data_IF_227442895700
#
_entry.id   IF_227442895700
#
_cell.length_a   1.000
_cell.length_b   1.000
_cell.length_c   1.000
_cell.angle_alpha   90.00
_cell.angle_beta   90.00
_cell.angle_gamma   90.00
#
_symmetry.space_group_name_H-M   'P 1'
#
loop_
_entity.id
_entity.type
_entity.pdbx_description
1 polymer ?
#
# COMPACT_ATOMS: atom_id res chain seq x y z
N UNK A 1 -41.64 -34.26 52.72
CA UNK A 1 -41.71 -32.93 52.27
C UNK A 1 -40.68 -32.05 51.66
N UNK A 2 -39.32 -31.70 52.74
CA UNK A 2 -38.28 -31.18 52.62
C UNK A 2 -37.53 -31.52 51.61
N UNK A 3 -36.66 -32.96 51.95
CA UNK A 3 -36.43 -33.87 50.60
C UNK A 3 -37.10 -33.75 49.02
N UNK A 4 -38.45 -33.69 48.76
CA UNK A 4 -38.77 -33.38 47.91
C UNK A 4 -38.94 -31.85 46.99
N UNK A 5 -38.85 -31.36 47.70
CA UNK A 5 -38.75 -29.80 47.76
C UNK A 5 -37.38 -29.16 47.15
N UNK A 6 -36.42 -29.14 48.05
CA UNK A 6 -34.93 -29.80 47.42
C UNK A 6 -34.36 -30.35 46.17
N UNK A 7 -35.04 -31.53 46.11
CA UNK A 7 -34.72 -31.97 45.14
C UNK A 7 -35.23 -31.55 43.52
N UNK A 8 -36.62 -30.95 43.82
CA UNK A 8 -37.77 -30.27 42.85
C UNK A 8 -36.52 -28.94 42.60
N UNK A 9 -36.02 -27.96 43.30
CA UNK A 9 -35.57 -26.97 43.09
C UNK A 9 -33.86 -27.13 42.84
N UNK A 10 -33.20 -28.06 42.77
CA UNK A 10 -32.37 -28.65 42.21
C UNK A 10 -32.18 -28.82 40.74
N UNK A 11 -33.24 -29.57 40.06
CA UNK A 11 -33.48 -29.89 39.33
C UNK A 11 -33.93 -28.85 38.01
N UNK A 12 -35.13 -28.10 38.57
CA UNK A 12 -34.85 -26.50 38.07
C UNK A 12 -33.93 -25.41 38.02
N UNK A 13 -32.86 -25.32 39.10
CA UNK A 13 -31.71 -24.85 39.00
C UNK A 13 -30.65 -25.51 37.55
N UNK A 14 -30.45 -27.23 37.62
CA UNK A 14 -29.65 -27.96 36.74
C UNK A 14 -30.25 -27.81 35.40
N UNK A 15 -31.59 -27.43 35.02
CA UNK A 15 -32.60 -27.51 33.82
C UNK A 15 -31.84 -25.95 33.27
N UNK A 16 -32.40 -25.00 34.31
CA UNK A 16 -31.82 -23.79 33.87
C UNK A 16 -30.56 -23.24 33.10
N UNK A 17 -29.71 -23.87 34.22
CA UNK A 17 -27.89 -23.70 33.91
C UNK A 17 -27.97 -24.82 32.59
N UNK A 18 -28.38 -25.78 32.19
CA UNK A 18 -28.01 -26.29 31.25
C UNK A 18 -28.66 -25.79 29.58
N UNK A 19 -30.10 -25.21 30.03
CA UNK A 19 -30.56 -24.14 28.72
C UNK A 19 -29.31 -23.17 28.90
N UNK A 20 -28.81 -22.17 29.54
CA UNK A 20 -27.80 -20.98 29.66
C UNK A 20 -26.82 -21.78 28.78
N UNK A 21 -26.03 -22.57 29.23
CA UNK A 21 -24.71 -23.34 28.28
C UNK A 21 -25.43 -23.93 26.85
N UNK A 22 -26.50 -24.22 26.24
CA UNK A 22 -27.18 -24.27 25.27
C UNK A 22 -26.79 -22.80 24.14
N UNK A 23 -27.58 -22.15 24.88
CA UNK A 23 -27.72 -21.02 24.35
C UNK A 23 -25.87 -20.29 24.04
N UNK A 24 -24.99 -20.62 24.94
CA UNK A 24 -23.89 -19.85 24.94
C UNK A 24 -23.22 -20.83 23.74
N UNK A 25 -23.31 -21.85 23.74
CA UNK A 25 -22.62 -22.90 22.36
C UNK A 25 -23.45 -22.22 21.21
N UNK A 26 -24.91 -22.34 20.52
CA UNK A 26 -25.11 -21.56 20.06
C UNK A 26 -24.97 -20.41 19.18
N UNK A 27 -25.18 -19.46 20.51
CA UNK A 27 -24.32 -18.13 19.74
C UNK A 27 -22.86 -18.24 19.48
N UNK A 28 -22.19 -19.17 20.20
CA UNK A 28 -20.83 -19.41 19.84
C UNK A 28 -20.94 -19.72 18.12
N UNK A 29 -21.51 -20.95 18.14
CA UNK A 29 -21.25 -21.66 17.03
C UNK A 29 -21.85 -20.54 15.76
N UNK A 30 -22.75 -19.46 16.11
CA UNK A 30 -23.26 -18.74 14.63
C UNK A 30 -22.36 -17.73 14.33
N UNK A 31 -21.41 -17.34 15.84
CA UNK A 31 -20.25 -16.45 15.32
C UNK A 31 -19.52 -16.67 14.99
N UNK A 32 -19.14 -18.28 15.08
CA UNK A 32 -18.06 -19.29 14.36
C UNK A 32 -18.28 -19.40 12.88
N UNK A 33 -19.43 -19.40 12.36
CA UNK A 33 -20.12 -19.91 10.89
C UNK A 33 -19.90 -18.65 10.36
N UNK A 34 -20.19 -17.32 11.09
CA UNK A 34 -20.26 -15.78 10.59
C UNK A 34 -19.11 -15.81 10.23
N UNK A 35 -17.72 -15.73 11.14
CA UNK A 35 -16.80 -15.45 11.09
C UNK A 35 -16.10 -16.54 9.54
N UNK A 36 -16.34 -17.55 9.85
CA UNK A 36 -16.12 -18.61 8.67
C UNK A 36 -16.88 -18.11 6.69
N UNK A 37 -17.92 -17.68 6.62
CA UNK A 37 -17.98 -17.04 5.82
C UNK A 37 -17.89 -15.99 5.36
N UNK A 38 -17.97 -14.82 6.19
CA UNK A 38 -17.08 -13.76 6.28
C UNK A 38 -15.03 -13.92 5.57
N UNK A 39 -14.67 -14.75 6.29
CA UNK A 39 -13.85 -15.33 5.77
C UNK A 39 -13.48 -15.77 4.38
N UNK A 40 -14.37 -16.82 3.84
CA UNK A 40 -14.45 -16.96 3.16
C UNK A 40 -14.57 -16.35 1.81
N UNK A 41 -15.56 -15.18 2.18
CA UNK A 41 -15.98 -14.35 1.23
C UNK A 41 -14.71 -12.97 1.16
N UNK A 42 -13.89 -13.52 1.85
CA UNK A 42 -12.97 -12.45 1.90
C UNK A 42 -11.43 -13.04 1.32
N UNK A 43 -11.65 -14.41 1.59
CA UNK A 43 -10.81 -15.21 0.89
C UNK A 43 -10.84 -15.49 -0.28
N UNK A 44 -11.62 -15.91 -1.03
CA UNK A 44 -12.25 -15.71 -2.40
C UNK A 44 -11.87 -14.54 -3.43
N UNK A 45 -11.73 -13.73 -2.53
CA UNK A 45 -11.62 -12.11 -3.08
C UNK A 45 -10.28 -11.25 -3.15
N UNK A 46 -9.67 -12.68 -2.48
CA UNK A 46 -8.00 -12.08 -2.09
C UNK A 46 -7.07 -12.59 -2.56
N UNK A 47 -6.72 -13.58 -4.04
CA UNK A 47 -6.30 -13.63 -4.32
C UNK A 47 -6.11 -12.85 -5.83
N UNK A 48 -6.97 -12.25 -6.21
CA UNK A 48 -6.98 -11.68 -7.89
C UNK A 48 -6.84 -9.89 -7.34
N UNK A 49 -7.09 -9.34 -5.98
CA UNK A 49 -6.98 -7.92 -5.66
C UNK A 49 -6.13 -7.03 -5.40
N UNK A 50 -4.89 -7.89 -5.05
CA UNK A 50 -3.47 -7.26 -4.33
C UNK A 50 -2.50 -7.36 -5.43
N UNK A 51 -3.15 -8.48 -6.71
CA UNK A 51 -2.06 -8.36 -7.93
C UNK A 51 -2.37 -6.85 -8.70
N UNK A 52 -3.45 -5.95 -8.92
CA UNK A 52 -3.35 -5.00 -9.10
C UNK A 52 -2.68 -3.58 -8.53
N UNK A 53 -2.79 -3.90 -7.44
CA UNK A 53 -1.66 -2.86 -6.62
C UNK A 53 0.46 -3.28 -6.65
N UNK A 54 -0.01 -4.29 -6.62
CA UNK A 54 1.44 -4.54 -7.09
C UNK A 54 1.47 -4.37 -8.51
N UNK A 55 0.52 -5.24 -9.18
CA UNK A 55 0.60 -4.68 -10.92
C UNK A 55 1.13 -3.28 -11.37
N UNK A 56 -0.08 -2.03 -10.44
CA UNK A 56 0.52 -0.55 -10.99
C UNK A 56 1.90 -0.67 -9.93
N UNK A 57 2.72 -0.66 -9.50
CA UNK A 57 4.12 -0.51 -8.72
C UNK A 57 4.78 -1.28 -9.83
N UNK A 58 4.51 -2.45 -10.00
CA UNK A 58 5.44 -3.04 -10.65
C UNK A 58 5.66 -2.66 -12.52
N UNK A 59 4.18 -2.12 -12.62
CA UNK A 59 4.34 -1.60 -14.24
C UNK A 59 4.80 -0.51 -14.53
N UNK A 60 5.14 0.70 -13.01
CA UNK A 60 5.30 1.33 -12.91
C UNK A 60 6.87 0.92 -13.26
N UNK A 61 7.82 0.66 -12.93
CA UNK A 61 9.08 -0.03 -12.42
C UNK A 61 9.09 -0.19 -13.90
N UNK A 62 8.54 -1.17 -14.46
CA UNK A 62 8.54 -1.47 -15.73
C UNK A 62 8.55 -0.78 -16.74
N UNK A 63 7.44 0.36 -16.94
CA UNK A 63 7.26 1.27 -17.59
C UNK A 63 8.90 2.34 -17.86
N UNK A 64 9.13 2.52 -16.75
CA UNK A 64 10.39 2.93 -16.15
C UNK A 64 11.55 2.26 -16.81
N UNK A 65 11.89 0.97 -16.38
CA UNK A 65 13.08 0.31 -16.97
C UNK A 65 13.04 0.02 -18.71
N UNK A 66 11.94 -0.10 -19.21
CA UNK A 66 11.26 0.51 -20.71
C UNK A 66 11.87 1.62 -21.05
N UNK A 67 11.62 2.34 -21.00
CA UNK A 67 12.04 3.72 -21.20
C UNK A 67 13.18 4.71 -20.85
N UNK A 68 13.84 3.78 -20.14
CA UNK A 68 15.61 3.69 -19.87
C UNK A 68 16.28 2.90 -21.13
N UNK A 69 15.77 1.71 -21.29
CA UNK A 69 16.22 0.67 -22.23
C UNK A 69 16.18 1.27 -23.61
N UNK A 70 15.16 1.79 -24.02
CA UNK A 70 14.64 2.52 -25.26
C UNK A 70 15.73 4.04 -25.71
N UNK A 71 15.59 4.52 -24.60
CA UNK A 71 16.62 5.53 -24.60
C UNK A 71 17.72 5.31 -25.08
N UNK A 72 18.53 4.61 -24.21
CA UNK A 72 20.06 3.89 -24.06
C UNK A 72 19.89 3.02 -25.94
N UNK A 73 19.09 2.09 -25.70
CA UNK A 73 19.04 1.82 -27.92
C UNK A 73 19.36 3.06 -28.69
N UNK A 74 18.53 3.97 -27.84
CA UNK A 74 18.06 5.35 -29.48
C UNK A 74 19.10 5.55 -29.79
N UNK A 75 20.14 5.88 -28.29
CA UNK A 75 21.37 6.44 -28.20
C UNK A 75 22.60 5.84 -29.22
N UNK A 76 22.58 4.43 -28.64
CA UNK A 76 23.27 3.54 -29.22
C UNK A 76 23.28 3.33 -31.00
N UNK A 77 21.79 3.53 -31.66
CA UNK A 77 21.74 3.51 -32.77
C UNK A 77 21.89 4.78 -33.73
N UNK A 78 22.04 5.57 -32.95
CA UNK A 78 22.24 6.65 -33.75
C UNK A 78 24.23 6.71 -33.64
N UNK A 79 24.69 6.45 -32.46
CA UNK A 79 26.00 6.50 -32.53
C UNK A 79 26.92 5.40 -33.47
N UNK A 80 25.64 4.46 -33.93
CA UNK A 80 26.27 3.23 -34.78
C UNK A 80 25.63 3.64 -36.22
N UNK A 81 24.50 3.93 -36.67
CA UNK A 81 24.64 4.67 -37.53
C UNK A 81 25.73 5.99 -37.90
N UNK A 82 26.00 6.95 -36.95
CA UNK A 82 27.27 7.99 -37.22
C UNK A 82 28.42 7.14 -38.09
N UNK A 83 28.90 5.95 -36.76
CA UNK A 83 30.40 5.15 -37.07
C UNK A 83 29.93 4.34 -38.86
N UNK A 84 28.78 4.07 -38.71
CA UNK A 84 28.64 3.21 -40.43
C UNK A 84 28.43 4.50 -41.48
N UNK A 85 28.03 5.53 -41.36
CA UNK A 85 28.39 6.80 -42.44
C UNK A 85 29.59 6.98 -42.45
N UNK A 86 30.63 6.96 -41.17
CA UNK A 86 31.84 7.51 -41.27
C UNK A 86 32.78 6.05 -42.15
N UNK A 87 32.26 4.39 -42.56
CA UNK A 87 32.81 3.53 -42.39
C UNK A 87 32.58 3.25 -43.89
N UNK A 88 31.23 3.69 -44.76
CA UNK A 88 31.10 2.86 -45.77
C UNK A 88 30.36 0.91 -45.82
N UNK A 89 29.84 1.10 -44.63
CA UNK A 89 29.61 -0.64 -44.25
C UNK A 89 27.97 -1.10 -44.24
N UNK A 90 27.80 -1.91 -45.02
CA UNK A 90 26.27 -2.37 -45.11
C UNK A 90 25.90 -2.59 -44.04
N UNK A 91 24.59 -2.27 -44.02
CA UNK A 91 23.65 -2.38 -42.59
C UNK A 91 23.52 -4.51 -42.12
N UNK A 92 24.09 -4.83 -42.99
CA UNK A 92 24.54 -6.82 -42.78
C UNK A 92 24.59 -6.74 -41.36
N UNK A 93 25.91 -5.57 -40.75
CA UNK A 93 26.65 -6.53 -38.99
C UNK A 93 26.22 -5.21 -38.26
N UNK A 94 24.84 -5.35 -37.94
CA UNK A 94 24.78 -4.89 -36.50
C UNK A 94 25.39 -6.11 -35.40
N UNK A 95 25.64 -4.92 -34.84
CA UNK A 95 26.53 -5.24 -33.90
C UNK A 95 25.39 -6.76 -33.01
N UNK A 96 25.90 -8.04 -32.44
CA UNK A 96 25.57 -8.43 -31.75
C UNK A 96 24.87 -8.03 -30.70
N UNK A 97 25.57 -7.42 -29.68
CA UNK A 97 24.65 -6.53 -28.60
C UNK A 97 23.42 -5.41 -28.60
N UNK A 98 23.52 -5.22 -29.96
CA UNK A 98 22.23 -4.18 -30.43
C UNK A 98 21.22 -5.66 -30.88
N UNK A 99 21.65 -6.22 -31.45
CA UNK A 99 20.84 -7.91 -31.69
C UNK A 99 19.63 -8.19 -30.14
N UNK A 100 21.00 -8.62 -29.79
CA UNK A 100 20.62 -8.72 -27.84
C UNK A 100 19.58 -7.79 -27.21
N UNK A 101 19.90 -6.77 -27.11
CA UNK A 101 18.67 -5.33 -26.56
C UNK A 101 18.03 -5.09 -26.95
N UNK A 102 17.52 -5.81 -28.67
CA UNK A 102 16.44 -5.68 -29.64
C UNK A 102 15.29 -6.96 -28.99
N UNK A 103 15.98 -8.01 -28.77
CA UNK A 103 15.45 -8.83 -28.09
C UNK A 103 15.04 -8.67 -26.60
N UNK A 104 15.71 -8.50 -25.81
CA UNK A 104 15.20 -8.01 -24.66
C UNK A 104 14.16 -7.06 -24.92
N UNK A 105 14.39 -5.73 -25.51
CA UNK A 105 13.05 -5.10 -25.42
C UNK A 105 11.84 -5.53 -26.15
N UNK A 106 11.73 -6.74 -27.10
CA UNK A 106 10.98 -7.24 -27.41
C UNK A 106 10.05 -8.01 -26.21
N UNK A 107 10.67 -9.05 -25.54
CA UNK A 107 10.11 -9.45 -24.49
C UNK A 107 9.55 -8.95 -23.64
N UNK A 108 10.24 -7.48 -23.35
CA UNK A 108 9.64 -6.92 -21.65
C UNK A 108 8.03 -6.57 -22.78
N UNK A 109 8.30 -5.65 -23.71
CA UNK A 109 6.88 -5.16 -24.21
C UNK A 109 5.67 -6.34 -24.19
N UNK A 110 6.19 -7.44 -24.56
CA UNK A 110 5.39 -8.60 -24.81
C UNK A 110 4.44 -8.58 -22.82
N UNK A 111 5.72 -8.92 -22.00
CA UNK A 111 5.54 -9.18 -20.78
C UNK A 111 4.41 -8.13 -20.87
N UNK A 112 4.48 -6.62 -20.48
CA UNK A 112 4.18 -5.23 -20.37
C UNK A 112 2.37 -5.15 -21.14
N UNK A 113 2.04 -5.92 -22.01
CA UNK A 113 1.22 -6.00 -22.54
C UNK A 113 0.35 -7.19 -21.87
N UNK A 114 0.86 -8.05 -21.58
CA UNK A 114 0.51 -9.60 -20.39
C UNK A 114 -0.39 -8.76 -19.34
N UNK A 115 0.65 -7.62 -18.58
CA UNK A 115 0.41 -7.17 -17.82
C UNK A 115 -0.43 -5.95 -17.96
N UNK A 116 -0.56 -5.75 -18.71
CA UNK A 116 -1.70 -4.50 -19.01
C UNK A 116 -3.07 -5.08 -19.23
N UNK A 117 -3.27 -6.56 -20.08
CA UNK A 117 -4.26 -6.74 -20.27
C UNK A 117 -4.90 -7.55 -18.83
N UNK A 118 -3.75 -8.06 -18.15
CA UNK A 118 -4.32 -8.56 -16.72
C UNK A 118 -4.95 -7.49 -15.61
N UNK A 119 -4.05 -6.40 -15.75
CA UNK A 119 -4.32 -5.44 -15.07
C UNK A 119 -5.54 -4.86 -15.35
N UNK A 120 -6.38 -4.55 -16.68
CA UNK A 120 -7.84 -4.17 -17.31
C UNK A 120 -8.71 -5.05 -16.49
N UNK A 121 -8.76 -6.46 -16.52
CA UNK A 121 -9.29 -7.51 -16.20
C UNK A 121 -9.45 -7.22 -14.75
N UNK A 122 -8.59 -7.03 -13.92
CA UNK A 122 -8.66 -6.77 -12.40
C UNK A 122 -9.58 -5.65 -11.87
N UNK A 123 -9.22 -4.50 -12.56
CA UNK A 123 -9.87 -3.47 -12.87
C UNK A 123 -11.46 -3.40 -13.30
N UNK A 124 -11.89 -4.15 -13.97
CA UNK A 124 -13.10 -5.04 -14.29
C UNK A 124 -14.09 -5.02 -13.27
N UNK A 125 -13.16 -6.21 -12.95
CA UNK A 125 -13.23 -6.96 -11.36
C UNK A 125 -13.61 -6.58 -10.30
N UNK A 126 -13.10 -5.33 -9.83
CA UNK A 126 -12.71 -4.41 -8.86
C UNK A 126 -14.18 -3.21 -8.94
N UNK A 127 -14.77 -3.15 -10.33
CA UNK A 127 -15.63 -2.11 -10.51
C UNK A 127 -17.07 -3.03 -10.02
N UNK A 128 -17.49 -4.30 -10.42
CA UNK A 128 -18.17 -5.64 -10.48
C UNK A 128 -18.31 -5.44 -8.92
N UNK A 129 -17.17 -5.41 -7.99
CA UNK A 129 -17.62 -5.58 -6.64
C UNK A 129 -17.31 -4.29 -5.53
N UNK A 130 -16.59 -3.06 -6.07
CA UNK A 130 -17.12 -2.42 -5.58
C UNK A 130 -18.22 -1.57 -4.62
N UNK A 131 -19.44 -2.03 -4.94
CA UNK A 131 -20.88 -1.54 -4.57
C UNK A 131 -21.09 -2.61 -2.79
N UNK A 132 -20.94 -4.04 -3.06
CA UNK A 132 -20.13 -4.76 -2.39
C UNK A 132 -19.02 -4.78 -1.13
N UNK A 133 -18.46 -4.15 -1.41
CA UNK A 133 -17.08 -3.20 -0.69
C UNK A 133 -17.48 -1.77 -0.14
N UNK A 134 -18.83 -1.30 0.19
CA UNK A 134 -18.90 -0.05 0.61
C UNK A 134 -18.59 -0.31 2.12
N UNK A 135 -17.76 0.38 2.38
CA UNK A 135 -17.89 0.78 4.25
C UNK A 135 -19.05 2.08 4.83
N UNK A 136 -19.70 1.83 4.92
CA UNK A 136 -20.48 2.92 6.07
C UNK A 136 -19.48 3.03 7.00
N UNK A 137 -19.21 4.36 6.60
CA UNK A 137 -18.35 5.27 7.45
C UNK A 137 -19.16 5.48 9.04
N UNK A 138 -20.32 5.44 8.96
CA UNK A 138 -20.78 5.42 10.58
C UNK A 138 -20.32 4.05 11.35
N UNK A 139 -20.03 2.59 10.77
CA UNK A 139 -19.80 1.58 11.60
C UNK A 139 -18.30 1.47 11.29
N UNK A 140 -17.28 2.73 11.06
CA UNK A 140 -16.25 2.34 10.36
C UNK A 140 -15.50 1.53 11.76
N UNK A 141 -15.64 2.14 12.80
CA UNK A 141 -14.70 1.66 14.12
C UNK A 141 -15.05 0.26 14.13
N UNK A 142 -16.28 -0.57 14.30
CA UNK A 142 -16.35 -1.96 14.79
C UNK A 142 -16.43 -2.54 13.27
N UNK A 143 -15.96 -1.86 12.03
CA UNK A 143 -15.35 -2.46 10.77
C UNK A 143 -13.39 -3.09 10.83
N UNK A 144 -13.27 -1.95 11.40
CA UNK A 144 -11.60 -1.84 11.20
C UNK A 144 -11.61 -2.62 12.64
N UNK A 145 -12.13 -2.74 13.66
CA UNK A 145 -11.73 -3.78 14.50
C UNK A 145 -12.01 -4.96 14.26
N UNK A 146 -13.11 -5.17 13.50
CA UNK A 146 -13.08 -6.89 12.90
C UNK A 146 -12.45 -7.15 12.00
N UNK A 147 -12.01 -6.02 11.24
CA UNK A 147 -11.25 -6.32 10.03
C UNK A 147 -9.52 -6.66 10.14
N UNK A 148 -9.29 -6.03 11.46
CA UNK A 148 -8.07 -6.11 12.13
C UNK A 148 -7.93 -7.78 12.81
N UNK A 149 -8.88 -7.80 13.53
CA UNK A 149 -9.17 -9.13 14.52
C UNK A 149 -9.41 -10.35 13.47
N UNK A 150 -9.99 -10.59 12.57
CA UNK A 150 -10.54 -11.54 11.74
C UNK A 150 -10.00 -11.80 10.37
N UNK A 151 -8.74 -10.80 10.16
CA UNK A 151 -8.25 -10.39 8.70
C UNK A 151 -6.86 -10.72 8.96
N UNK A 152 -6.59 -9.17 9.33
CA UNK A 152 -5.48 -8.77 9.41
C UNK A 152 -4.25 -9.80 10.39
N UNK A 153 -4.82 -9.77 11.41
CA UNK A 153 -3.91 -10.77 12.61
C UNK A 153 -3.56 -12.50 12.36
N UNK A 154 -4.72 -12.87 11.69
CA UNK A 154 -4.51 -14.60 11.30
C UNK A 154 -3.44 -14.54 10.60
N UNK A 155 -3.48 -13.48 9.94
CA UNK A 155 -2.39 -13.78 8.34
C UNK A 155 -1.40 -12.96 8.50
N UNK A 156 -1.22 -12.10 9.43
CA UNK A 156 0.40 -11.71 9.73
C UNK A 156 1.35 -12.84 10.53
N UNK A 157 0.66 -13.91 11.08
CA UNK A 157 1.30 -14.77 11.71
C UNK A 157 1.62 -16.09 10.86
N UNK A 158 1.50 -15.71 9.40
CA UNK A 158 1.74 -17.36 8.50
C UNK A 158 3.00 -16.52 7.95
N UNK A 159 2.94 -15.44 7.07
CA UNK A 159 4.50 -14.93 6.16
C UNK A 159 4.30 -13.21 6.37
N UNK A 160 5.36 -12.67 6.16
CA UNK A 160 5.75 -11.11 5.50
C UNK A 160 5.02 -11.35 4.28
N UNK A 161 4.84 -12.02 3.32
CA UNK A 161 4.13 -11.54 2.14
C UNK A 161 2.42 -11.27 2.28
N UNK A 162 2.25 -11.89 3.31
CA UNK A 162 0.52 -12.04 3.96
C UNK A 162 0.93 -10.06 4.80
N UNK A 163 1.70 -10.14 5.72
CA UNK A 163 1.83 -8.56 6.07
C UNK A 163 1.68 -7.33 5.42
N UNK A 164 2.13 -7.49 4.40
CA UNK A 164 2.49 -6.90 3.10
C UNK A 164 1.38 -6.39 2.37
N UNK A 165 0.65 -7.43 2.04
CA UNK A 165 -0.80 -7.91 1.46
C UNK A 165 -1.69 -7.37 2.29
N UNK A 166 -1.76 -7.55 3.63
CA UNK A 166 -3.07 -6.97 4.31
C UNK A 166 -2.84 -5.57 4.09
N UNK A 167 -1.69 -4.74 4.29
CA UNK A 167 -1.51 -3.28 4.80
C UNK A 167 -1.85 -2.61 2.87
N UNK A 168 -1.47 -3.43 1.95
CA UNK A 168 -1.58 -2.81 0.59
C UNK A 168 -3.11 -2.98 0.30
N UNK A 169 -4.15 -3.99 0.61
CA UNK A 169 -5.00 -4.30 0.94
C UNK A 169 -5.83 -3.72 1.86
N UNK A 170 -5.70 -3.43 2.36
CA UNK A 170 -6.78 -1.54 3.17
C UNK A 170 -6.52 -0.72 2.85
N UNK A 171 -5.43 -0.24 2.33
CA UNK A 171 -5.05 1.01 1.23
C UNK A 171 -5.71 0.78 0.07
N UNK A 172 -6.05 -0.29 -0.54
CA UNK A 172 -6.99 -0.29 -1.57
C UNK A 172 -8.47 0.48 -1.19
N UNK A 173 -8.81 -0.41 0.16
CA UNK A 173 -10.25 -0.79 0.25
C UNK A 173 -10.24 1.30 0.64
N UNK A 174 -9.88 1.59 1.14
CA UNK A 174 -9.60 3.17 1.83
C UNK A 174 -10.27 3.90 0.42
N UNK A 175 -9.45 3.54 -0.75
CA UNK A 175 -9.01 4.30 -2.13
C UNK A 175 -10.30 4.15 -2.96
N UNK A 176 -11.03 2.70 -2.82
CA UNK A 176 -12.30 2.48 -3.61
C UNK A 176 -13.27 2.96 -3.07
N UNK A 177 -12.83 2.93 -1.46
CA UNK A 177 -14.66 4.31 -0.74
C UNK A 177 -14.01 5.15 -0.97
N UNK A 178 -13.57 5.62 -1.97
CA UNK A 178 -12.86 7.35 -1.97
C UNK A 178 -12.86 8.05 -0.26
N UNK A 179 -12.29 7.45 0.47
CA UNK A 179 -11.84 8.05 2.14
C UNK A 179 -11.30 9.15 2.02
N UNK A 180 -12.07 10.49 2.56
CA UNK A 180 -11.01 11.40 2.18
C UNK A 180 -9.42 11.44 3.32
N UNK A 181 -8.87 12.19 3.71
CA UNK A 181 -7.07 11.82 3.55
C UNK A 181 -7.53 11.55 5.30
N UNK A 182 -7.91 12.70 5.96
CA UNK A 182 -8.52 12.74 7.24
C UNK A 182 -8.89 11.49 8.17
N UNK A 183 -9.73 10.67 7.22
CA UNK A 183 -10.51 9.34 7.62
C UNK A 183 -9.84 8.51 6.95
N UNK A 184 -8.65 8.27 6.16
CA UNK A 184 -7.80 7.07 5.86
C UNK A 184 -6.42 7.28 6.76
N UNK A 185 -6.24 8.10 7.13
CA UNK A 185 -5.30 8.48 8.58
C UNK A 185 -5.81 7.71 9.42
N UNK A 186 -7.11 8.45 10.23
CA UNK A 186 -8.08 7.77 11.43
C UNK A 186 -8.22 6.54 10.98
N UNK A 187 -8.02 5.69 9.95
CA UNK A 187 -8.48 4.39 9.83
C UNK A 187 -7.20 3.48 10.31
N UNK A 188 -6.22 4.02 10.01
CA UNK A 188 -4.66 3.42 9.80
C UNK A 188 -4.47 3.56 11.59
N UNK A 189 -4.76 4.60 11.46
CA UNK A 189 -3.79 4.96 13.14
C UNK A 189 -5.00 4.13 14.00
N UNK A 190 -5.97 3.75 13.85
CA UNK A 190 -6.73 2.57 14.37
C UNK A 190 -6.49 1.52 14.45
N UNK A 191 -5.85 0.93 13.03
CA UNK A 191 -5.36 -0.46 12.90
C UNK A 191 -4.09 -0.54 13.35
N UNK A 192 -2.97 0.24 13.64
CA UNK A 192 -2.02 0.60 14.06
C UNK A 192 -2.35 0.14 15.45
N UNK A 193 -2.83 0.51 16.38
CA UNK A 193 -3.30 0.67 17.55
C UNK A 193 -3.64 -0.45 17.98
N UNK A 194 -4.65 -1.05 17.38
CA UNK A 194 -5.14 -2.39 17.58
C UNK A 194 -3.98 -3.67 17.30
N UNK A 195 -3.27 -3.49 16.53
CA UNK A 195 -2.47 -4.40 16.14
C UNK A 195 -1.10 -4.40 16.77
N UNK A 196 -0.67 -3.35 17.33
CA UNK A 196 0.52 -3.25 17.87
C UNK A 196 0.92 -3.93 19.35
N UNK A 197 0.06 -3.54 20.37
CA UNK A 197 -0.27 -4.44 21.41
C UNK A 197 0.18 -6.16 21.08
N UNK A 198 -0.13 -6.72 19.79
CA UNK A 198 0.27 -8.18 19.55
C UNK A 198 1.81 -8.46 19.76
N UNK A 199 2.39 -7.41 19.81
CA UNK A 199 4.19 -7.52 19.34
C UNK A 199 4.46 -7.98 21.30
N UNK A 200 3.85 -7.38 22.30
CA UNK A 200 4.63 -7.93 23.19
C UNK A 200 4.29 -9.98 23.07
N UNK A 201 3.60 -10.24 22.35
CA UNK A 201 3.69 -11.86 22.49
C UNK A 201 3.75 -12.62 21.63
N UNK A 202 4.58 -11.29 20.67
CA UNK A 202 4.96 -12.22 19.05
C UNK A 202 6.42 -12.86 19.57
N UNK A 203 6.61 -14.23 18.80
CA UNK A 203 7.78 -14.78 18.05
C UNK A 203 8.44 -13.15 17.28
N UNK A 204 9.96 -13.44 17.29
CA UNK A 204 10.43 -12.55 16.34
C UNK A 204 9.99 -12.65 14.57
N UNK A 205 9.61 -13.33 14.39
CA UNK A 205 9.22 -14.29 13.11
C UNK A 205 7.72 -12.24 12.77
N UNK A 206 6.94 -13.01 13.61
CA UNK A 206 5.42 -12.41 13.84
C UNK A 206 5.95 -11.22 14.22
N UNK A 207 6.90 -10.55 14.73
CA UNK A 207 6.90 -9.11 14.86
C UNK A 207 7.40 -8.52 13.66
N UNK A 208 8.58 -8.90 13.05
CA UNK A 208 8.92 -8.59 11.96
C UNK A 208 7.39 -8.83 10.43
N UNK A 209 6.99 -9.42 10.78
CA UNK A 209 5.62 -9.43 10.00
C UNK A 209 4.63 -8.59 10.73
N UNK A 210 4.53 -7.24 11.76
CA UNK A 210 3.68 -6.37 12.09
C UNK A 210 4.59 -5.49 12.05
N UNK A 211 6.11 -5.51 11.87
CA UNK A 211 6.99 -4.56 11.45
C UNK A 211 6.63 -4.29 10.24
N UNK A 212 6.69 -4.71 9.12
CA UNK A 212 6.66 -5.06 7.61
C UNK A 212 5.23 -4.10 7.22
N UNK A 213 3.93 -4.74 8.00
CA UNK A 213 2.94 -4.19 8.28
C UNK A 213 2.72 -2.63 8.07
N UNK A 214 3.22 -2.22 9.39
CA UNK A 214 3.49 -0.86 9.89
C UNK A 214 4.43 -0.03 8.86
N UNK A 215 5.58 -0.75 8.34
CA UNK A 215 6.22 0.31 7.57
C UNK A 215 5.07 0.76 6.04
N UNK A 216 4.28 -0.23 5.85
CA UNK A 216 3.61 -0.13 4.36
C UNK A 216 2.54 0.95 4.73
N UNK A 217 2.08 1.34 6.04
CA UNK A 217 0.71 1.84 6.25
C UNK A 217 1.94 3.00 6.11
N UNK A 218 2.81 3.31 6.71
CA UNK A 218 3.53 4.68 7.17
C UNK A 218 3.89 5.56 5.87
N UNK A 219 5.18 4.17 4.90
CA UNK A 219 5.46 4.50 3.62
C UNK A 219 4.49 5.44 2.51
N UNK A 220 3.03 4.88 2.72
CA UNK A 220 1.93 5.31 2.14
C UNK A 220 1.29 6.83 2.04
N UNK A 221 1.50 7.84 3.48
CA UNK A 221 1.13 9.16 3.74
C UNK A 221 2.08 10.52 3.62
N UNK A 222 1.41 11.40 3.84
CA UNK A 222 2.25 12.64 3.80
C UNK A 222 3.42 12.77 5.14
N UNK A 223 4.48 13.20 4.85
CA UNK A 223 4.92 13.31 6.45
C UNK A 223 4.12 13.82 7.47
N UNK A 224 3.35 14.60 7.56
CA UNK A 224 2.86 15.46 8.68
C UNK A 224 1.90 14.43 9.65
N UNK A 225 1.10 13.19 8.80
CA UNK A 225 0.47 12.82 9.38
C UNK A 225 0.80 11.78 9.66
N UNK A 226 1.68 11.08 9.27
CA UNK A 226 3.22 9.98 9.82
C UNK A 226 3.22 10.25 11.03
N UNK A 227 3.36 11.45 11.58
CA UNK A 227 3.73 12.16 12.51
C UNK A 227 2.95 11.46 14.11
N UNK A 228 1.56 12.12 13.59
CA UNK A 228 0.58 11.90 14.64
C UNK A 228 0.29 9.92 15.25
N UNK A 229 0.65 9.37 13.90
CA UNK A 229 0.69 7.77 14.36
C UNK A 229 1.91 7.16 14.99
N UNK A 230 3.21 7.78 14.58
CA UNK A 230 4.59 7.70 15.24
C UNK A 230 4.30 7.80 16.36
N UNK A 231 4.06 8.98 16.35
CA UNK A 231 4.10 9.72 18.39
C UNK A 231 3.75 8.60 19.08
N UNK A 232 2.34 8.06 18.76
CA UNK A 232 1.39 7.18 19.35
C UNK A 232 1.53 6.02 19.62
N UNK A 233 2.18 5.21 18.75
CA UNK A 233 2.71 4.37 18.54
C UNK A 233 3.83 3.66 19.43
N UNK A 234 4.76 5.02 19.16
CA UNK A 234 6.19 4.93 20.13
C UNK A 234 5.06 5.32 21.62
N UNK A 235 4.51 6.13 22.35
CA UNK A 235 3.93 5.70 23.54
C UNK A 235 3.29 4.23 23.63
N UNK A 236 2.43 4.01 22.91
CA UNK A 236 2.75 2.44 23.32
C UNK A 236 3.59 1.69 23.18
N UNK A 237 4.42 1.54 22.54
CA UNK A 237 5.95 1.18 22.67
C UNK A 237 7.15 1.56 24.05
N UNK A 238 6.85 2.51 24.30
CA UNK A 238 7.51 2.64 25.97
C UNK A 238 6.70 1.76 27.10
N UNK A 239 5.56 1.47 26.84
CA UNK A 239 5.03 0.75 28.12
C UNK A 239 5.20 -1.02 28.21
N UNK A 240 5.84 -1.15 27.11
CA UNK A 240 5.91 -2.69 26.16
C UNK A 240 7.72 -2.83 26.89
N UNK A 241 8.47 -2.22 27.75
CA UNK A 241 9.54 -2.68 28.00
C UNK A 241 9.61 -3.40 29.28
N UNK A 242 8.68 -4.71 29.69
CA UNK A 242 8.87 -4.85 31.38
C UNK A 242 9.59 -6.54 31.34
N UNK A 243 9.98 -7.13 29.76
CA UNK A 243 11.04 -8.04 29.83
C UNK A 243 11.50 -8.45 28.75
N UNK A 244 12.64 -9.25 28.87
CA UNK A 244 13.49 -9.81 27.25
C UNK A 244 12.76 -9.48 25.97
N UNK A 245 11.46 -10.60 25.72
CA UNK A 245 10.78 -10.85 24.74
C UNK A 245 10.16 -9.63 23.86
N UNK A 246 9.93 -8.80 24.99
CA UNK A 246 8.66 -8.05 24.46
C UNK A 246 9.72 -6.75 23.94
N UNK A 247 10.70 -6.08 24.53
CA UNK A 247 12.01 -5.66 23.96
C UNK A 247 13.18 -5.93 23.17
N UNK A 248 13.18 -7.55 23.22
CA UNK A 248 13.63 -8.29 21.65
C UNK A 248 12.48 -7.49 19.81
N UNK A 249 10.98 -7.89 20.71
CA UNK A 249 10.08 -7.52 19.55
C UNK A 249 10.65 -5.71 19.54
N UNK A 250 10.32 -5.03 20.40
CA UNK A 250 10.10 -3.98 19.96
C UNK A 250 11.66 -3.28 19.14
N UNK A 251 12.76 -3.67 19.69
CA UNK A 251 14.25 -3.49 18.40
C UNK A 251 14.07 -4.03 17.42
N UNK A 252 13.31 -5.06 17.05
CA UNK A 252 13.10 -5.75 15.79
C UNK A 252 12.18 -5.11 14.82
N UNK A 253 11.17 -4.49 15.69
CA UNK A 253 10.01 -3.17 15.11
C UNK A 253 10.82 -1.84 14.50
N UNK A 254 11.28 -1.13 15.46
CA UNK A 254 12.33 -0.23 15.45
C UNK A 254 13.33 -0.31 14.25
N UNK A 255 14.45 -1.52 14.17
CA UNK A 255 15.25 -2.04 13.28
C UNK A 255 14.56 -2.22 11.72
N UNK A 256 13.15 -2.49 11.68
CA UNK A 256 12.43 -2.63 10.53
C UNK A 256 12.12 -1.14 10.17
N UNK A 257 11.69 -0.30 11.04
CA UNK A 257 10.90 1.19 10.52
C UNK A 257 11.82 2.04 10.56
N UNK A 258 13.30 1.86 10.85
CA UNK A 258 14.26 2.92 11.13
C UNK A 258 14.35 4.05 9.70
N UNK A 259 13.97 3.76 8.55
CA UNK A 259 14.14 4.14 7.68
C UNK A 259 13.05 5.39 7.27
N UNK A 260 12.20 5.03 8.23
CA UNK A 260 10.64 6.09 8.10
C UNK A 260 10.90 6.70 9.06
N UNK A 261 11.45 5.96 10.72
CA UNK A 261 11.56 6.40 12.34
C UNK A 261 12.57 6.36 12.90
N UNK A 262 13.44 6.99 13.52
CA UNK A 262 12.92 8.45 13.62
C UNK A 262 13.44 9.62 12.46
N UNK A 263 12.40 10.77 11.90
CA UNK A 263 12.42 11.53 11.06
C UNK A 263 12.44 13.16 11.73
N UNK A 264 12.03 13.22 12.93
CA UNK A 264 11.96 14.85 13.15
C UNK A 264 12.70 14.25 14.59
N UNK A 265 13.60 15.78 15.02
CA UNK A 265 14.13 15.95 15.95
C UNK A 265 13.96 15.23 17.46
N UNK A 266 12.82 15.61 18.10
CA UNK A 266 11.65 15.21 18.95
C UNK A 266 11.88 13.31 19.21
N UNK A 267 11.57 12.93 18.00
CA UNK A 267 11.11 11.64 18.03
C UNK A 267 12.64 10.63 18.19
N UNK A 268 13.55 11.33 17.38
CA UNK A 268 14.58 10.82 17.72
C UNK A 268 15.22 11.10 19.10
N UNK A 269 15.09 12.13 19.50
CA UNK A 269 15.47 12.17 21.36
C UNK A 269 14.63 11.49 21.67
N UNK A 270 13.18 11.05 21.77
CA UNK A 270 12.59 10.12 22.74
C UNK A 270 13.12 8.71 22.13
N UNK A 271 13.64 8.34 21.31
CA UNK A 271 14.39 6.88 20.58
C UNK A 271 15.14 7.14 21.93
N UNK A 272 16.06 8.14 21.76
CA UNK A 272 17.39 8.08 22.67
C UNK A 272 17.19 7.41 23.98
N UNK A 273 16.31 8.29 24.39
CA UNK A 273 15.81 8.08 25.75
C UNK A 273 15.27 6.78 26.57
N UNK A 274 14.28 6.36 25.14
CA UNK A 274 14.09 4.86 25.52
C UNK A 274 16.00 3.75 25.57
N UNK A 275 16.20 3.85 24.38
CA UNK A 275 17.41 2.91 24.71
C UNK A 275 18.28 3.03 25.63
N UNK A 276 18.40 4.24 26.02
CA UNK A 276 19.36 4.58 27.11
C UNK A 276 18.45 3.50 28.81
N UNK A 277 17.09 4.06 28.92
CA UNK A 277 16.14 3.34 29.72
C UNK A 277 16.65 1.98 29.51
N UNK A 278 16.42 1.03 28.43
CA UNK A 278 16.68 -0.34 28.25
C UNK A 278 17.98 -0.82 28.56
N UNK A 279 19.09 -0.07 27.96
CA UNK A 279 20.61 -0.04 28.46
C UNK A 279 20.67 -0.79 29.73
N UNK A 280 20.27 0.11 30.49
CA UNK A 280 20.63 0.40 32.16
C UNK A 280 19.67 -0.85 32.78
N UNK A 281 18.46 -1.06 31.90
CA UNK A 281 17.69 -2.27 32.71
C UNK A 281 18.02 -3.93 32.22
N UNK A 282 18.94 -3.58 31.00
CA UNK A 282 19.09 -4.88 30.66
C UNK A 282 20.77 -5.39 30.60
N UNK A 283 21.54 -4.41 31.51
CA UNK A 283 22.55 -4.37 31.16
C UNK A 283 24.06 -5.33 32.08
N UNK A 284 23.02 -6.73 32.18
CA UNK A 284 23.82 -7.65 32.40
C UNK A 284 23.83 -8.71 31.48
N UNK A 285 25.37 -9.48 31.70
CA UNK A 285 26.07 -10.28 30.92
C UNK A 285 24.72 -11.46 30.24
N UNK A 286 24.07 -11.80 30.92
CA UNK A 286 22.44 -12.56 30.82
C UNK A 286 22.16 -12.30 29.70
N UNK A 287 22.13 -10.45 29.25
CA UNK A 287 21.07 -10.13 28.32
C UNK A 287 22.49 -9.67 27.19
N UNK A 288 23.57 -10.31 27.16
CA UNK A 288 24.48 -9.54 25.56
C UNK A 288 23.81 -9.55 24.44
N UNK A 289 23.11 -10.29 23.98
CA UNK A 289 22.23 -10.38 22.20
C UNK A 289 21.40 -9.32 22.62
N UNK A 290 20.71 -8.46 23.67
CA UNK A 290 19.78 -7.31 23.88
C UNK A 290 20.86 -6.15 23.59
N UNK A 291 21.86 -6.56 24.61
CA UNK A 291 22.53 -5.40 24.58
C UNK A 291 23.64 -4.81 23.37
N UNK A 292 23.89 -5.56 22.65
CA UNK A 292 24.50 -5.39 20.98
C UNK A 292 23.30 -4.94 20.02
N UNK A 293 22.05 -5.46 20.30
CA UNK A 293 21.54 -4.82 19.70
C UNK A 293 20.88 -3.38 20.28
N UNK A 294 20.39 -2.90 21.05
CA UNK A 294 20.35 -2.01 21.38
C UNK A 294 21.28 -0.87 21.22
N UNK A 295 22.82 -1.04 21.84
CA UNK A 295 24.17 -0.25 21.09
C UNK A 295 23.98 0.15 19.49
N UNK A 296 24.09 -1.44 18.97
CA UNK A 296 23.75 -0.82 17.38
C UNK A 296 22.73 0.13 16.78
N UNK A 297 21.61 0.12 17.55
CA UNK A 297 20.41 0.85 17.44
C UNK A 297 21.00 2.39 18.18
N UNK A 298 21.38 2.47 19.27
CA UNK A 298 22.06 4.17 19.47
C UNK A 298 23.59 4.37 18.46
N UNK A 299 23.89 3.45 17.95
CA UNK A 299 24.68 4.00 16.99
C UNK A 299 24.30 4.74 16.17
N UNK A 300 22.73 3.37 15.52
CA UNK A 300 22.13 4.55 14.43
C UNK A 300 21.79 6.01 14.25
N UNK A 301 20.75 6.22 15.79
CA UNK A 301 20.20 7.02 15.83
C UNK A 301 21.95 8.22 16.45
N UNK A 302 22.75 8.04 16.98
CA UNK A 302 23.82 8.80 16.74
C UNK A 302 23.96 9.54 15.44
N UNK A 303 24.02 8.79 14.44
CA UNK A 303 24.72 8.66 12.88
C UNK A 303 23.14 9.93 11.68
N UNK A 304 22.26 9.84 12.77
CA UNK A 304 21.33 11.19 12.28
C UNK A 304 21.43 12.44 12.85
N UNK A 305 22.19 12.94 11.38
CA UNK A 305 22.55 14.68 11.40
C UNK A 305 21.23 15.25 10.60
N UNK A 306 20.72 16.32 11.10
CA UNK A 306 20.33 17.43 10.68
C UNK A 306 18.32 17.07 10.73
N UNK A 307 17.95 16.58 11.35
CA UNK A 307 16.72 16.05 11.44
C UNK A 307 16.05 17.39 11.47
N UNK A 308 14.53 17.50 11.01
CA UNK A 308 13.49 18.40 10.89
C UNK A 308 12.82 18.60 11.91
N UNK A 309 12.43 19.75 12.75
CA UNK A 309 11.66 19.96 13.22
C UNK A 309 10.37 19.12 13.12
N UNK A 310 9.24 18.78 14.42
CA UNK A 310 7.91 18.52 13.92
C UNK A 310 6.76 19.64 13.48
N UNK A 311 6.41 19.34 12.00
CA UNK A 311 5.29 19.92 12.26
C UNK A 311 4.09 20.57 13.15
N UNK A 312 4.52 21.33 14.08
CA UNK A 312 3.43 21.73 15.08
C UNK A 312 1.97 22.32 14.49
N UNK A 313 0.82 21.85 15.26
CA UNK A 313 -0.52 21.69 14.72
C UNK A 313 -0.72 23.72 15.41
N UNK A 314 -0.26 24.12 15.70
CA UNK A 314 0.07 25.70 16.33
C UNK A 314 -0.51 26.85 15.17
N UNK A 315 0.40 26.40 14.57
CA UNK A 315 0.85 27.48 13.21
C UNK A 315 -0.46 27.42 12.59
N UNK A 316 -1.66 26.86 12.11
CA UNK A 316 -2.78 27.10 11.05
C UNK A 316 -4.08 27.68 12.34
N UNK A 317 -3.99 28.11 13.30
CA UNK A 317 -5.01 27.97 14.19
C UNK A 317 -4.78 29.65 14.87
N UNK A 318 -3.49 30.35 14.57
CA UNK A 318 -3.51 31.92 14.54
C UNK A 318 -3.49 32.89 13.76
N UNK A 319 -3.65 31.56 12.74
CA UNK A 319 -3.87 32.34 11.20
C UNK A 319 -5.54 32.72 11.00
N UNK A 320 -6.12 32.50 11.26
CA UNK A 320 -7.45 32.16 11.26
C UNK A 320 -8.27 33.63 12.10
N UNK A 321 -7.60 33.88 13.55
CA UNK A 321 -8.33 34.64 14.54
C UNK A 321 -8.00 35.87 14.01
N UNK A 322 -7.58 36.56 12.93
CA UNK A 322 -7.66 38.08 12.18
C UNK A 322 -7.81 37.82 10.84
N UNK A 323 -9.13 38.10 10.81
CA UNK A 323 -10.24 38.61 9.98
C UNK A 323 -11.63 38.20 10.08
N UNK A 324 -12.23 38.78 10.37
CA UNK A 324 -13.46 38.36 10.29
C UNK A 324 -14.11 40.24 10.35
N UNK A 325 -14.57 41.20 9.14
CA UNK A 325 -16.20 40.87 9.28
C UNK A 325 -17.45 40.84 7.92
N UNK A 326 -17.98 39.98 8.11
CA UNK A 326 -19.65 40.63 7.53
C UNK A 326 -19.36 39.29 6.11
N UNK A 327 -20.07 38.16 5.98
CA UNK A 327 -21.40 38.10 5.91
C UNK A 327 -21.87 39.11 4.28
N UNK A 328 -21.38 38.24 2.91
CA UNK A 328 -22.85 38.17 1.87
C UNK A 328 -21.98 37.43 0.74
N UNK A 329 -22.71 36.38 -0.45
CA UNK A 329 -22.17 35.90 -1.18
C UNK A 329 -21.66 34.15 -1.37
N UNK A 330 -23.13 33.34 -0.49
CA UNK A 330 -22.82 32.15 -1.08
C UNK A 330 -23.64 31.89 -2.32
N UNK A 331 -22.72 31.91 -3.43
CA UNK A 331 -23.17 31.07 -4.41
C UNK A 331 -21.74 31.46 -5.67
N UNK A 332 -20.86 30.96 -5.76
CA UNK A 332 -19.96 30.61 -7.27
C UNK A 332 -18.86 29.79 -7.46
N UNK A 333 -18.06 29.53 -6.65
CA UNK A 333 -17.26 28.18 -6.32
C UNK A 333 -17.38 26.73 -6.91
N UNK A 334 -18.59 26.64 -6.75
CA UNK A 334 -18.53 25.17 -7.59
C UNK A 334 -18.70 24.84 -9.03
N UNK A 335 -18.84 26.42 -9.66
CA UNK A 335 -18.90 26.19 -11.30
C UNK A 335 -17.43 26.01 -12.35
N UNK A 336 -16.36 26.25 -11.29
CA UNK A 336 -15.22 26.59 -11.88
C UNK A 336 -14.35 25.28 -12.08
N UNK A 337 -14.40 24.13 -11.51
CA UNK A 337 -13.83 22.77 -11.17
C UNK A 337 -14.80 21.87 -12.35
N UNK A 338 -15.71 22.32 -12.68
CA UNK A 338 -16.30 21.39 -13.81
C UNK A 338 -16.70 21.22 -14.75
N UNK A 339 -16.00 23.36 -15.30
CA UNK A 339 -15.76 23.18 -16.75
C UNK A 339 -14.66 22.83 -16.98
N UNK A 340 -13.55 22.83 -15.70
CA UNK A 340 -12.16 22.38 -16.04
C UNK A 340 -11.58 21.07 -16.62
N UNK A 341 -13.21 20.24 -16.14
CA UNK A 341 -13.08 18.85 -16.57
C UNK A 341 -13.77 18.61 -17.86
N UNK A 342 -14.54 19.72 -18.24
CA UNK A 342 -15.46 19.50 -19.24
C UNK A 342 -14.38 19.51 -20.63
N UNK A 343 -13.92 20.83 -20.45
CA UNK A 343 -12.84 21.53 -21.45
C UNK A 343 -12.22 20.34 -21.68
N UNK A 344 -11.57 20.16 -20.68
CA UNK A 344 -10.43 18.76 -20.81
C UNK A 344 -10.91 17.37 -22.15
N UNK A 345 -12.04 17.03 -21.30
CA UNK A 345 -12.65 15.63 -21.95
C UNK A 345 -12.58 16.18 -23.27
N UNK A 346 -13.20 17.13 -23.79
CA UNK A 346 -13.99 17.77 -24.81
C UNK A 346 -12.73 18.00 -26.46
N UNK A 347 -11.57 18.30 -25.73
CA UNK A 347 -10.26 18.65 -26.04
C UNK A 347 -9.29 17.58 -26.86
N UNK A 348 -9.99 16.57 -25.78
CA UNK A 348 -9.40 14.77 -26.13
C UNK A 348 -9.97 14.23 -27.34
N UNK A 349 -11.63 14.34 -27.50
CA UNK A 349 -12.50 13.71 -28.55
C UNK A 349 -12.03 14.78 -29.52
N UNK A 350 -11.96 16.05 -29.98
CA UNK A 350 -11.68 16.73 -30.79
C UNK A 350 -10.06 16.07 -31.88
N UNK A 351 -8.95 15.46 -30.54
CA UNK A 351 -7.46 16.25 -30.97
C UNK A 351 -7.80 14.01 -32.07
N UNK A 352 -8.96 13.17 -31.15
CA UNK A 352 -8.62 11.82 -31.80
C UNK A 352 -9.60 11.61 -32.78
N UNK A 353 -10.73 12.39 -32.75
CA UNK A 353 -11.53 13.07 -34.42
C UNK A 353 -10.32 13.65 -35.08
N UNK A 354 -9.19 14.06 -35.20
CA UNK A 354 -8.23 14.78 -36.19
C UNK A 354 -7.58 13.44 -37.03
N UNK A 355 -6.99 12.71 -35.93
CA UNK A 355 -5.94 11.77 -36.50
C UNK A 355 -6.99 10.26 -37.11
N UNK A 356 -7.97 10.15 -37.02
CA UNK A 356 -8.66 9.49 -37.66
C UNK A 356 -9.58 9.56 -39.33
N UNK A 357 -9.28 11.49 -39.63
CA UNK A 357 -9.34 11.66 -40.93
C UNK A 357 -8.15 11.98 -41.42
N UNK A 358 -6.89 11.84 -41.42
CA UNK A 358 -5.91 11.47 -42.62
C UNK A 358 -5.46 10.30 -42.90
N UNK A 359 -5.59 9.29 -42.59
CA UNK A 359 -5.64 8.31 -43.39
C UNK A 359 -5.97 7.50 -44.53
N UNK A 360 -7.05 8.74 -45.22
CA UNK A 360 -8.11 8.29 -46.36
C UNK A 360 -7.49 9.11 -47.68
N UNK A 361 -6.29 9.69 -47.52
CA UNK A 361 -5.63 10.40 -49.10
C UNK A 361 -3.89 10.16 -49.26
N UNK A 362 -3.84 8.79 -49.51
CA UNK A 362 -2.49 8.55 -50.61
C UNK A 362 -3.07 7.01 -50.89
N UNK A 363 -3.99 7.02 -52.14
CA UNK A 363 -4.21 5.73 -52.89
C UNK A 363 -4.52 5.92 -54.40
N UNK A 364 -3.81 7.13 -55.08
CA UNK A 364 -3.98 7.34 -56.63
C UNK A 364 -2.61 8.17 -56.74
N UNK A 365 -1.55 7.04 -57.98
CA UNK A 365 -0.43 8.23 -58.25
C UNK A 365 0.44 7.05 -57.97
N UNK A 366 0.36 5.59 -58.81
CA UNK A 366 1.62 4.52 -58.79
C UNK A 366 0.81 3.67 -59.81
N UNK A 367 0.07 3.90 -61.07
CA UNK A 367 0.11 3.08 -62.17
C UNK A 367 0.02 4.51 -63.57
N UNK A 368 1.19 4.55 -63.99
CA UNK A 368 1.36 5.16 -64.96
C UNK A 368 2.91 4.96 -65.83
N UNK A 369 4.07 4.06 -65.41
CA UNK A 369 5.15 3.74 -65.42
C UNK A 369 5.81 2.92 -66.16
N UNK A 370 4.62 1.43 -66.14
CA UNK A 370 5.33 -0.28 -67.24
C UNK A 370 4.25 -0.24 -68.20
N UNK A 371 4.29 0.68 -69.12
CA UNK A 371 3.84 0.36 -70.75
C UNK A 371 4.77 0.33 -71.59
N UNK A 372 6.01 1.14 -71.64
CA UNK A 372 6.75 1.80 -72.77
C UNK A 372 7.82 1.01 -72.84
N UNK A 373 8.29 -0.60 -72.59
CA UNK A 373 9.37 -0.81 -72.84
C UNK A 373 9.39 -2.46 -73.01
N UNK A 374 7.93 -2.83 -73.89
CA UNK A 374 8.29 -4.20 -74.60
C UNK A 374 7.14 -3.79 -76.15
N UNK A 375 7.76 -3.10 -76.91
CA UNK A 375 7.36 -3.35 -78.47
C UNK A 375 8.71 -3.42 -79.38
N UNK A 376 10.12 -3.23 -78.76
CA UNK A 376 11.32 -3.15 -79.93
C UNK A 376 11.87 -4.65 -79.61
N UNK A 377 11.07 -6.41 -79.13
CA UNK A 377 11.31 -7.02 -79.20
C UNK A 377 9.94 -7.87 -79.92
N UNK A 378 9.85 -7.73 -81.32
CA UNK A 378 8.90 -9.24 -81.79
C UNK A 378 9.37 -8.27 -83.26
#
# INVERSE_FOLDING_TARGET
MILQTTKLGLQVIMSTWKQKQRRRIRIRNKIIKNRKQITKRIMGYNQARIILYFLDAFFRKYQYKLRSIQSTNSRNKRQYKQKMARKNKKEKDKPKELRDQESILKKLETELEIYTKRYEQYELYIQSIKPKLYIDFKEKDNFITQFSQSCILPRMVIEQNEAMYCSRFFLCLLRINYAPLSDSVRSIKQIVMKILPYIQCATEKEAINISILLMTFLDHFLIIWMASILDKMFKVIQQMTKNEIQVRNILTLLNVIKNIYPKYKHQCQECKVLMDQLEKQFSKETYKSLTIRIEGYQLFLGSLKNLTDAPTKQKEQEKKNITNPSTENLKSSHRSSVEKYKKEHEKKEKLQSREKSSDKTSKRDGESRNKKQREDRK
#
